data_IF_365965584607
#
_entry.id   IF_365965584607
#
_cell.length_a   1.000
_cell.length_b   1.000
_cell.length_c   1.000
_cell.angle_alpha   90.00
_cell.angle_beta   90.00
_cell.angle_gamma   90.00
#
_symmetry.space_group_name_H-M   'P 1'
#
loop_
_entity.id
_entity.type
_entity.pdbx_description
1 polymer ?
#
# COMPACT_ATOMS: atom_id res chain seq x y z
N UNK A 1 -8.61 8.11 -12.16
CA UNK A 1 -9.38 9.47 -10.89
C UNK A 1 -9.47 10.31 -11.76
N UNK A 2 -10.29 11.01 -11.20
CA UNK A 2 -11.01 12.74 -11.80
C UNK A 2 -9.63 13.47 -11.04
N UNK A 3 -9.25 13.85 -12.34
CA UNK A 3 -8.33 15.55 -12.52
C UNK A 3 -8.55 16.75 -11.69
N UNK A 4 -8.62 17.37 -11.07
CA UNK A 4 -8.51 18.88 -10.73
C UNK A 4 -9.40 19.69 -11.49
N UNK A 5 -9.09 19.14 -12.82
CA UNK A 5 -9.78 19.88 -14.21
C UNK A 5 -11.09 19.21 -14.64
N UNK A 6 -11.33 17.84 -14.16
CA UNK A 6 -12.28 17.54 -13.98
C UNK A 6 -12.78 16.54 -15.06
N UNK A 7 -11.47 16.08 -15.90
CA UNK A 7 -10.95 14.94 -16.82
C UNK A 7 -10.85 13.72 -16.02
N UNK A 8 -10.60 12.90 -16.52
CA UNK A 8 -10.38 11.80 -15.97
C UNK A 8 -8.85 11.32 -16.68
N UNK A 9 -8.42 10.16 -15.34
CA UNK A 9 -6.64 9.88 -16.50
C UNK A 9 -7.57 8.63 -17.81
N UNK A 10 -6.29 7.99 -18.29
CA UNK A 10 -6.87 6.99 -19.15
C UNK A 10 -7.00 5.91 -17.89
N UNK A 11 -8.25 4.72 -18.54
CA UNK A 11 -8.57 3.87 -17.50
C UNK A 11 -7.31 3.06 -17.74
N UNK A 12 -7.53 2.12 -16.33
CA UNK A 12 -6.13 1.01 -15.92
C UNK A 12 -7.30 -0.29 -16.47
N UNK A 13 -6.75 -1.17 -16.72
CA UNK A 13 -7.28 -2.68 -17.35
C UNK A 13 -6.79 -3.70 -16.32
N UNK A 14 -7.66 -4.20 -15.99
CA UNK A 14 -7.62 -5.76 -15.02
C UNK A 14 -7.86 -6.69 -15.92
N UNK A 15 -7.09 -7.56 -16.32
CA UNK A 15 -7.61 -8.83 -17.05
C UNK A 15 -7.46 -10.30 -16.27
N UNK A 16 -8.73 -10.85 -15.49
CA UNK A 16 -8.51 -11.94 -14.59
C UNK A 16 -7.58 -12.63 -15.41
N UNK A 17 -6.65 -13.42 -14.69
CA UNK A 17 -5.98 -14.81 -15.12
C UNK A 17 -6.58 -15.64 -15.01
N UNK A 18 -5.89 -16.94 -15.18
CA UNK A 18 -6.27 -18.16 -15.08
C UNK A 18 -6.23 -18.23 -13.48
N UNK A 19 -7.85 -18.55 -12.88
CA UNK A 19 -7.95 -19.16 -11.72
C UNK A 19 -7.86 -21.14 -11.25
N UNK A 20 -7.29 -21.46 -12.31
CA UNK A 20 -7.22 -23.28 -12.02
C UNK A 20 -5.71 -23.14 -11.74
N UNK A 21 -4.74 -22.47 -12.13
CA UNK A 21 -3.29 -22.27 -12.07
C UNK A 21 -2.78 -21.00 -12.66
N UNK A 22 -2.39 -20.04 -11.33
CA UNK A 22 -2.26 -18.88 -10.89
C UNK A 22 -0.96 -18.32 -10.36
N UNK A 23 -0.21 -17.77 -10.22
CA UNK A 23 0.46 -16.92 -9.80
C UNK A 23 0.49 -15.57 -8.95
N UNK A 24 1.02 -15.30 -7.87
CA UNK A 24 0.99 -13.92 -7.58
C UNK A 24 2.11 -13.63 -6.62
N UNK A 25 2.97 -12.58 -6.37
CA UNK A 25 3.60 -11.67 -5.85
C UNK A 25 3.14 -11.59 -3.95
N UNK A 26 3.90 -11.99 -3.53
CA UNK A 26 4.07 -11.86 -2.30
C UNK A 26 5.28 -10.68 -2.07
N UNK A 27 5.34 -10.04 -0.98
CA UNK A 27 6.12 -8.71 -0.67
C UNK A 27 5.58 -8.68 1.21
N UNK A 28 6.89 -7.92 1.47
CA UNK A 28 6.74 -7.33 2.69
C UNK A 28 7.00 -5.80 3.22
N UNK A 29 6.48 -5.32 4.19
CA UNK A 29 7.80 -4.42 4.78
C UNK A 29 8.26 -3.32 3.48
N UNK A 30 6.98 -2.62 2.48
CA UNK A 30 8.02 -1.54 1.63
C UNK A 30 8.22 -0.10 2.21
N UNK A 31 7.50 0.13 2.95
CA UNK A 31 8.04 0.76 4.16
C UNK A 31 8.15 2.16 3.28
N UNK A 32 7.72 2.61 2.35
CA UNK A 32 7.93 4.07 1.59
C UNK A 32 8.20 5.56 2.70
N UNK A 33 9.21 5.85 2.53
CA UNK A 33 9.88 6.83 3.12
C UNK A 33 10.73 6.30 4.70
N UNK A 34 11.24 5.07 4.74
CA UNK A 34 12.01 4.93 5.23
C UNK A 34 13.55 5.02 5.30
N UNK A 35 13.84 5.29 4.53
CA UNK A 35 15.23 6.06 3.75
C UNK A 35 15.21 7.51 4.51
N UNK A 36 14.22 7.86 4.98
CA UNK A 36 14.57 9.48 5.43
C UNK A 36 15.35 9.31 6.92
N UNK A 37 16.53 10.03 7.00
CA UNK A 37 17.07 9.40 8.15
C UNK A 37 16.80 10.42 9.40
N UNK A 38 16.00 11.39 9.03
CA UNK A 38 15.45 12.94 10.02
C UNK A 38 14.21 12.16 10.90
N UNK A 39 14.55 12.07 11.99
CA UNK A 39 13.38 11.63 13.03
C UNK A 39 11.87 12.91 12.92
N UNK A 40 11.17 12.26 12.79
CA UNK A 40 9.79 13.61 12.92
C UNK A 40 9.90 14.42 13.53
N UNK A 41 9.59 15.63 12.61
CA UNK A 41 9.75 17.00 13.22
C UNK A 41 8.97 18.09 12.51
N UNK A 42 8.22 18.74 12.56
CA UNK A 42 7.55 19.84 11.48
C UNK A 42 8.28 20.57 11.09
N UNK A 43 9.72 20.24 10.95
CA UNK A 43 10.48 21.66 9.62
C UNK A 43 10.14 21.13 8.52
N UNK A 44 10.74 22.09 7.83
CA UNK A 44 11.31 22.18 6.23
C UNK A 44 12.24 20.91 5.73
N UNK A 45 13.53 21.18 6.90
CA UNK A 45 14.22 20.48 6.50
C UNK A 45 13.34 18.70 6.20
N UNK A 46 12.67 18.24 7.41
CA UNK A 46 12.31 17.12 8.00
C UNK A 46 11.19 16.55 6.65
N UNK A 47 10.36 17.24 5.86
CA UNK A 47 9.85 17.27 4.55
C UNK A 47 10.52 17.47 3.34
N UNK A 48 11.53 17.75 3.36
CA UNK A 48 12.41 17.78 2.49
C UNK A 48 13.17 16.07 2.11
N UNK A 49 13.54 16.05 3.44
CA UNK A 49 14.11 14.50 3.31
C UNK A 49 13.12 13.65 3.12
N UNK A 50 11.81 13.65 3.53
CA UNK A 50 10.77 12.68 3.66
C UNK A 50 10.39 12.61 2.19
N UNK A 51 10.35 13.81 1.13
CA UNK A 51 9.94 14.29 0.05
C UNK A 51 10.82 13.13 -0.91
N UNK A 52 12.35 13.06 -0.62
CA UNK A 52 13.25 12.79 -0.89
C UNK A 52 13.46 10.94 -0.83
N UNK A 53 13.19 10.84 0.17
CA UNK A 53 13.17 9.95 0.58
C UNK A 53 11.94 8.57 -0.25
N UNK A 54 10.47 9.20 0.14
CA UNK A 54 9.73 8.67 -0.95
C UNK A 54 10.13 8.19 -2.27
N UNK A 55 10.62 9.09 -2.71
CA UNK A 55 11.54 9.42 -4.13
C UNK A 55 12.60 8.12 -4.67
N UNK A 56 13.04 7.66 -3.81
CA UNK A 56 14.17 6.82 -3.60
C UNK A 56 13.35 5.21 -3.39
N UNK A 57 12.63 5.35 -2.56
CA UNK A 57 11.94 3.94 -1.84
C UNK A 57 10.93 4.16 -2.93
N UNK A 58 9.92 4.87 -3.41
CA UNK A 58 9.08 4.29 -4.40
C UNK A 58 10.12 4.03 -5.53
N UNK A 59 11.07 4.69 -6.23
CA UNK A 59 12.44 3.51 -7.58
C UNK A 59 12.65 2.14 -7.12
N UNK A 60 12.86 2.06 -5.46
CA UNK A 60 13.48 0.62 -5.43
C UNK A 60 11.97 -0.25 -5.70
N UNK A 61 11.46 0.40 -5.09
CA UNK A 61 9.44 -0.33 -4.68
C UNK A 61 9.43 -0.74 -6.32
N UNK A 62 9.09 0.30 -7.25
CA UNK A 62 9.06 -0.27 -8.52
C UNK A 62 9.54 -1.25 -9.13
N UNK A 63 10.77 -1.30 -8.77
CA UNK A 63 11.97 -2.30 -9.14
C UNK A 63 11.65 -3.66 -8.87
N UNK A 64 11.34 -4.25 -7.59
CA UNK A 64 11.57 -5.02 -7.04
C UNK A 64 10.42 -5.62 -7.72
N UNK A 65 9.10 -4.71 -7.75
CA UNK A 65 7.51 -5.16 -8.52
C UNK A 65 8.01 -5.82 -10.01
N UNK A 66 8.80 -4.88 -10.70
CA UNK A 66 8.90 -5.39 -12.47
C UNK A 66 9.67 -6.33 -12.10
N UNK A 67 10.67 -6.56 -11.24
CA UNK A 67 11.54 -7.62 -11.38
C UNK A 67 10.56 -8.79 -11.00
N UNK A 68 9.68 -8.78 -10.04
CA UNK A 68 8.81 -9.76 -9.74
C UNK A 68 8.09 -10.28 -10.91
N UNK A 69 7.25 -8.95 -11.37
CA UNK A 69 6.58 -9.68 -12.66
C UNK A 69 7.40 -10.29 -13.62
N UNK A 70 8.35 -9.90 -13.94
CA UNK A 70 9.24 -11.03 -15.10
C UNK A 70 9.49 -12.00 -14.52
N UNK A 71 9.78 -12.63 -13.20
CA UNK A 71 9.65 -14.10 -12.88
C UNK A 71 8.77 -14.48 -13.24
N UNK A 72 7.70 -14.16 -12.87
CA UNK A 72 5.85 -14.66 -13.33
C UNK A 72 5.84 -15.09 -14.51
N UNK A 73 6.42 -14.16 -15.71
CA UNK A 73 6.32 -13.97 -16.90
C UNK A 73 5.40 -13.28 -17.34
N UNK A 74 5.31 -12.00 -16.50
CA UNK A 74 4.23 -11.28 -16.95
C UNK A 74 2.53 -11.94 -16.19
N UNK A 75 2.78 -13.02 -15.52
CA UNK A 75 1.45 -13.79 -15.15
C UNK A 75 1.38 -13.73 -14.13
N UNK A 76 2.03 -12.73 -12.60
CA UNK A 76 0.83 -12.63 -11.50
C UNK A 76 -0.48 -12.03 -11.79
N UNK A 77 -1.31 -12.85 -10.99
CA UNK A 77 -2.65 -12.46 -10.73
C UNK A 77 -3.25 -11.38 -9.83
N UNK A 78 -2.28 -10.77 -8.65
CA UNK A 78 -2.33 -10.25 -7.93
C UNK A 78 -0.86 -9.89 -6.77
N UNK A 79 -0.91 -8.89 -6.00
CA UNK A 79 0.12 -8.89 -5.07
C UNK A 79 -0.76 -8.94 -3.69
N UNK A 80 0.37 -9.71 -2.61
CA UNK A 80 -0.01 -9.03 -1.24
C UNK A 80 0.82 -9.07 -0.70
N UNK A 81 0.54 -7.69 0.28
CA UNK A 81 1.61 -6.73 0.69
C UNK A 81 1.77 -7.27 2.04
N UNK A 82 2.53 -7.52 2.90
CA UNK A 82 2.45 -8.03 4.46
C UNK A 82 2.38 -6.96 5.46
N UNK A 83 2.02 -6.21 5.57
CA UNK A 83 2.35 -4.79 5.99
C UNK A 83 2.99 -3.82 6.09
N UNK A 84 3.32 -2.64 6.79
CA UNK A 84 3.72 -1.69 6.98
C UNK A 84 4.69 -0.87 5.20
N UNK A 85 3.24 -0.63 4.74
CA UNK A 85 3.29 0.17 3.35
C UNK A 85 3.85 1.67 3.31
N UNK A 86 3.80 2.15 4.37
CA UNK A 86 4.51 3.49 4.50
C UNK A 86 5.68 3.27 5.93
N UNK A 87 6.43 4.60 5.89
CA UNK A 87 7.61 4.79 7.07
C UNK A 87 6.55 5.58 8.46
N UNK A 88 5.60 6.69 8.06
CA UNK A 88 5.29 7.38 9.02
C UNK A 88 3.94 6.93 9.72
N UNK A 89 4.49 6.41 10.79
CA UNK A 89 3.30 6.06 11.91
C UNK A 89 2.59 7.37 12.68
N UNK A 90 1.46 7.58 12.16
CA UNK A 90 0.77 8.55 12.72
C UNK A 90 0.10 8.58 13.97
N UNK A 91 0.73 9.00 15.18
CA UNK A 91 0.12 9.35 16.41
C UNK A 91 -0.08 10.09 16.33
N UNK A 92 -2.26 10.67 16.25
CA UNK A 92 -2.50 11.21 16.79
C UNK A 92 -1.59 12.67 17.53
N UNK A 93 -1.47 13.84 16.75
CA UNK A 93 -1.05 14.89 17.71
C UNK A 93 -2.26 15.96 16.89
N UNK A 94 -2.96 16.26 18.19
CA UNK A 94 -4.17 17.44 17.69
C UNK A 94 -3.94 18.24 16.72
N UNK A 95 -4.15 19.35 15.47
CA UNK A 95 -3.90 20.03 14.55
C UNK A 95 -2.62 19.66 13.70
N UNK A 96 -2.36 18.35 13.82
CA UNK A 96 -1.37 18.26 12.71
C UNK A 96 -1.59 17.17 11.64
N UNK A 97 -1.47 17.58 10.61
CA UNK A 97 -2.03 17.03 9.58
C UNK A 97 -1.86 16.08 9.09
N UNK A 98 -2.45 15.16 8.61
CA UNK A 98 -3.04 13.52 7.69
C UNK A 98 -1.72 13.48 6.83
N UNK A 99 -1.38 14.76 6.15
CA UNK A 99 -0.82 14.77 4.52
C UNK A 99 0.69 14.73 4.86
N UNK A 100 1.06 14.33 5.96
CA UNK A 100 2.78 13.42 6.28
C UNK A 100 2.67 12.10 5.47
N UNK A 101 1.54 11.24 5.63
CA UNK A 101 1.30 9.90 4.79
C UNK A 101 1.35 9.76 3.30
N UNK A 102 0.21 10.82 3.52
CA UNK A 102 0.01 10.87 1.96
C UNK A 102 0.64 10.82 0.71
N UNK A 103 2.12 11.68 0.37
CA UNK A 103 3.45 11.42 -0.13
C UNK A 103 3.51 9.63 0.52
N UNK A 104 3.91 8.96 1.45
CA UNK A 104 4.46 7.73 1.61
C UNK A 104 3.47 6.67 0.59
N UNK A 105 2.13 7.02 0.43
CA UNK A 105 0.98 6.55 0.03
C UNK A 105 1.07 6.49 -1.55
N UNK A 106 1.27 7.79 -1.92
CA UNK A 106 1.56 8.03 -3.29
C UNK A 106 2.34 7.29 -3.59
N UNK A 107 3.54 7.35 -3.07
CA UNK A 107 5.04 6.76 -3.38
C UNK A 107 4.49 4.97 -3.51
N UNK A 108 4.16 4.37 -2.71
CA UNK A 108 3.93 3.26 -2.63
C UNK A 108 2.83 2.75 -3.73
N UNK A 109 1.78 3.40 -4.15
CA UNK A 109 0.59 3.30 -5.41
C UNK A 109 1.94 3.80 -6.59
N UNK A 110 2.86 4.66 -6.53
CA UNK A 110 3.40 5.04 -7.94
C UNK A 110 3.97 4.01 -8.92
N UNK A 111 4.32 2.84 -8.39
CA UNK A 111 4.55 1.67 -9.01
C UNK A 111 3.14 1.45 -10.90
N UNK A 112 3.95 1.72 -11.96
CA UNK A 112 2.79 1.40 -12.95
C UNK A 112 2.23 -0.16 -13.00
N UNK A 113 3.43 -0.64 -12.88
CA UNK A 113 2.11 -2.45 -12.40
C UNK A 113 1.07 -2.56 -11.95
N UNK A 114 0.74 -1.61 -10.28
CA UNK A 114 -0.57 -1.38 -9.88
C UNK A 114 -1.08 -0.74 -10.21
N UNK A 115 -1.47 -0.20 -11.80
CA UNK A 115 -2.23 0.67 -12.03
C UNK A 115 -3.46 -0.57 -12.54
N UNK A 116 -2.70 -2.05 -13.07
CA UNK A 116 -3.63 -2.96 -13.46
C UNK A 116 -3.61 -4.20 -12.83
N UNK A 117 -2.68 -4.19 -11.90
CA UNK A 117 -2.72 -5.48 -10.82
C UNK A 117 -2.87 -5.37 -9.70
N UNK A 118 -4.08 -6.14 -8.97
CA UNK A 118 -4.94 -5.87 -7.64
C UNK A 118 -3.67 -5.77 -6.62
N UNK A 119 -3.78 -5.21 -5.72
CA UNK A 119 -3.19 -5.47 -4.22
C UNK A 119 -3.71 -5.60 -3.49
N UNK A 120 -3.91 -6.71 -2.22
CA UNK A 120 -3.96 -7.15 -0.93
C UNK A 120 -3.45 -6.99 0.02
N UNK A 121 -3.71 -6.14 0.62
CA UNK A 121 -2.77 -5.41 1.97
C UNK A 121 -3.30 -5.75 3.04
N UNK A 122 -2.01 -6.11 4.13
CA UNK A 122 -1.99 -6.32 5.42
C UNK A 122 -2.10 -5.34 6.32
N UNK A 123 -2.08 -4.91 7.55
CA UNK A 123 -2.23 -3.70 8.20
C UNK A 123 -1.06 -4.18 9.22
N UNK A 124 0.51 -3.40 9.30
CA UNK A 124 1.26 -3.29 10.00
C UNK A 124 1.31 -2.37 11.21
N UNK A 125 2.54 -2.59 11.61
CA UNK A 125 2.15 -1.20 13.21
C UNK A 125 2.88 0.28 12.56
N UNK A 126 3.50 0.50 11.28
CA UNK A 126 3.52 1.71 10.50
C UNK A 126 1.87 2.27 9.89
N UNK A 127 1.48 0.87 9.92
CA UNK A 127 -0.58 1.53 9.64
C UNK A 127 -1.03 1.35 9.93
N UNK A 128 -1.11 0.88 11.21
CA UNK A 128 -2.28 0.34 12.28
C UNK A 128 -2.81 1.82 12.98
N UNK A 129 -1.46 2.92 13.19
CA UNK A 129 -2.31 4.39 13.37
C UNK A 129 -3.01 5.42 12.45
N UNK A 130 -2.55 4.91 11.12
CA UNK A 130 -2.88 5.80 10.39
C UNK A 130 -4.24 5.22 9.56
N UNK A 131 -5.63 6.51 10.13
CA UNK A 131 -6.53 6.85 9.17
C UNK A 131 -6.43 6.88 8.15
N UNK A 132 -5.44 7.11 7.45
CA UNK A 132 -5.55 7.57 5.91
C UNK A 132 -5.02 5.86 4.85
N UNK A 133 -4.85 4.80 6.00
CA UNK A 133 -4.76 3.42 4.97
C UNK A 133 -6.23 3.24 4.56
N UNK A 134 -7.49 3.28 4.95
CA UNK A 134 -8.87 3.21 4.58
C UNK A 134 -9.05 3.81 3.43
N UNK A 135 -8.59 4.91 2.99
CA UNK A 135 -8.58 5.65 2.15
C UNK A 135 -8.05 4.98 1.14
N UNK A 136 -7.02 4.64 1.17
CA UNK A 136 -5.98 3.93 -0.30
C UNK A 136 -5.96 2.23 -0.80
N UNK A 137 -7.14 1.76 0.03
CA UNK A 137 -6.83 0.21 0.41
C UNK A 137 -8.83 -0.25 0.52
N UNK A 138 -8.91 -1.17 -0.33
CA UNK A 138 -10.51 -1.84 -0.38
C UNK A 138 -9.98 -3.15 0.37
N UNK A 139 -10.82 -3.25 1.19
CA UNK A 139 -11.01 -4.12 2.19
C UNK A 139 -12.19 -5.16 2.29
N UNK A 140 -12.07 -5.83 0.86
CA UNK A 140 -13.85 -6.69 0.72
C UNK A 140 -14.42 -7.86 1.72
N UNK A 141 -15.28 -8.11 2.15
CA UNK A 141 -16.08 -8.78 2.85
C UNK A 141 -15.21 -8.57 4.49
N UNK A 142 -14.72 -7.40 4.66
CA UNK A 142 -13.98 -7.08 6.26
C UNK A 142 -14.66 -7.33 7.70
N UNK A 143 -14.14 -7.76 8.65
CA UNK A 143 -14.53 -7.52 9.80
C UNK A 143 -14.40 -6.57 11.07
N UNK A 144 -15.14 -6.49 11.70
CA UNK A 144 -14.72 -5.27 12.68
C UNK A 144 -13.72 -6.23 13.66
N UNK A 145 -13.88 -7.73 13.95
CA UNK A 145 -12.97 -8.73 15.02
C UNK A 145 -11.64 -8.46 15.22
N UNK A 146 -11.05 -8.44 16.08
CA UNK A 146 -9.66 -7.74 15.87
C UNK A 146 -9.33 -6.44 15.26
N UNK A 147 -9.88 -5.61 15.67
CA UNK A 147 -9.66 -4.11 15.15
C UNK A 147 -10.19 -2.91 16.24
N UNK A 148 -9.26 -3.56 17.21
CA UNK A 148 -9.60 -2.57 18.58
C UNK A 148 -9.08 -1.40 18.34
N UNK A 149 -9.26 -0.65 17.55
CA UNK A 149 -9.32 1.22 17.29
C UNK A 149 -8.06 1.11 16.76
N UNK A 150 -7.86 0.22 15.68
CA UNK A 150 -6.91 0.06 14.56
C UNK A 150 -7.32 0.06 13.07
N UNK A 151 -6.57 0.91 12.19
CA UNK A 151 -7.49 1.00 11.00
C UNK A 151 -7.35 -0.35 10.61
N UNK A 152 -7.86 -0.93 9.01
CA UNK A 152 -7.76 -1.89 8.31
C UNK A 152 -8.75 -3.13 8.81
N UNK A 153 -8.90 -3.48 10.05
CA UNK A 153 -9.79 -4.88 10.53
C UNK A 153 -9.11 -6.06 9.64
N UNK A 154 -10.02 -7.40 9.37
CA UNK A 154 -9.55 -8.28 9.41
C UNK A 154 -10.00 -8.37 8.11
N UNK A 155 -10.08 -8.99 6.74
CA UNK A 155 -10.86 -9.19 5.59
C UNK A 155 -10.36 -10.28 4.92
N UNK A 156 -11.28 -10.87 3.82
CA UNK A 156 -11.22 -12.24 3.05
C UNK A 156 -11.45 -12.16 1.16
N UNK A 157 -10.84 -12.77 0.42
CA UNK A 157 -11.44 -12.86 -0.70
C UNK A 157 -10.51 -14.16 -1.01
N UNK A 158 -11.35 -14.52 -2.22
CA UNK A 158 -11.31 -15.86 -3.27
C UNK A 158 -10.70 -15.27 -4.49
N UNK A 159 -9.63 -16.29 -4.94
CA UNK A 159 -9.21 -16.46 -6.12
C UNK A 159 -9.29 -17.86 -6.80
N UNK A 160 -10.31 -18.49 -7.73
CA UNK A 160 -10.02 -19.77 -7.82
C UNK A 160 -10.78 -20.54 -6.67
N UNK A 161 -10.31 -21.52 -6.62
CA UNK A 161 -10.57 -22.29 -5.43
C UNK A 161 -9.88 -21.80 -4.32
N UNK A 162 -9.08 -21.08 -4.09
CA UNK A 162 -8.25 -21.03 -2.99
C UNK A 162 -8.99 -19.50 -1.99
N UNK A 163 -9.25 -19.68 -0.69
CA UNK A 163 -9.21 -18.45 -0.07
C UNK A 163 -7.99 -17.49 0.52
N UNK A 164 -7.99 -16.48 0.61
CA UNK A 164 -6.96 -15.48 1.17
C UNK A 164 -7.68 -15.16 2.09
N UNK A 165 -6.89 -15.29 3.81
CA UNK A 165 -7.20 -14.09 4.92
C UNK A 165 -6.31 -13.69 5.33
N UNK A 166 -6.67 -12.13 5.20
CA UNK A 166 -5.69 -10.98 5.09
C UNK A 166 -6.28 -10.93 7.10
N UNK A 167 -4.94 -11.11 7.77
CA UNK A 167 -5.03 -10.89 9.23
C UNK A 167 -4.72 -9.43 9.91
N UNK A 168 -5.40 -8.83 10.70
CA UNK A 168 -4.39 -7.74 10.95
C UNK A 168 -4.23 -8.07 12.18
N UNK A 169 -3.00 -7.96 13.15
CA UNK A 169 -2.33 -8.23 13.94
C UNK A 169 -1.55 -7.74 14.65
N UNK A 170 -2.02 -6.16 14.40
CA UNK A 170 -1.77 -4.96 15.35
C UNK A 170 -2.76 -4.95 16.55
N UNK A 171 -3.97 -4.89 16.94
CA UNK A 171 -4.59 -4.99 17.89
C UNK A 171 -4.19 -5.94 19.23
#
# INVERSE_FOLDING_TARGET
YEKEDGTYTEPAEYATKSTNNYSFIFVGDPQIGSSNELKGSDTAEFYQAQSDAVRNDSFNWNTTLNEAMDKTGGNASFVVSAGDQIQTTKKKSPGKSEMTSEIEYTGYLSPDVLKSLPVATTVGNHDADNANYTYHFNTPNSSDLGSNGVVGGDYYFTYGNTLFMMLNTQD
#
